data_IF_311526919405
#
_entry.id   IF_311526919405
#
_cell.length_a   1.000
_cell.length_b   1.000
_cell.length_c   1.000
_cell.angle_alpha   90.00
_cell.angle_beta   90.00
_cell.angle_gamma   90.00
#
_symmetry.space_group_name_H-M   'P 1'
#
loop_
_entity.id
_entity.type
_entity.pdbx_description
1 polymer ?
#
# COMPACT_ATOMS: atom_id res chain seq x y z
N UNK A 1 -26.99 6.86 15.78
CA UNK A 1 -25.41 6.73 14.84
C UNK A 1 -24.41 7.54 15.04
N UNK A 2 -23.55 6.69 15.65
CA UNK A 2 -22.25 8.04 16.22
C UNK A 2 -21.92 8.30 14.97
N UNK A 3 -21.81 9.88 14.85
CA UNK A 3 -21.28 10.41 13.70
C UNK A 3 -19.70 10.50 13.27
N UNK A 4 -19.53 11.05 12.52
CA UNK A 4 -18.30 10.98 12.20
C UNK A 4 -17.14 11.50 12.92
N UNK A 5 -15.92 11.64 13.55
CA UNK A 5 -15.40 12.85 14.25
C UNK A 5 -14.86 13.79 13.62
N UNK A 6 -14.53 14.82 13.37
CA UNK A 6 -14.05 15.82 12.75
C UNK A 6 -12.42 15.62 12.12
N UNK A 7 -11.98 14.63 12.76
CA UNK A 7 -10.72 13.96 12.37
C UNK A 7 -10.87 13.79 11.31
N UNK A 8 -12.20 12.51 11.45
CA UNK A 8 -12.36 11.63 9.74
C UNK A 8 -13.03 12.48 9.15
N UNK A 9 -13.79 13.30 9.43
CA UNK A 9 -14.54 14.43 8.22
C UNK A 9 -13.27 14.95 7.79
N UNK A 10 -12.23 15.86 7.91
CA UNK A 10 -11.19 16.09 7.20
C UNK A 10 -11.18 15.08 6.34
N UNK A 11 -10.34 13.71 7.11
CA UNK A 11 -9.62 13.02 6.06
C UNK A 11 -10.33 12.82 4.98
N UNK A 12 -11.84 12.50 4.91
CA UNK A 12 -13.24 11.92 4.29
C UNK A 12 -12.90 13.29 3.24
N UNK A 13 -12.79 14.36 3.24
CA UNK A 13 -12.77 15.46 2.74
C UNK A 13 -11.47 15.61 1.88
N UNK A 14 -10.33 15.17 2.43
CA UNK A 14 -8.95 15.21 2.02
C UNK A 14 -8.92 13.86 0.51
N UNK A 15 -9.27 13.05 1.63
CA UNK A 15 -9.53 11.63 0.32
C UNK A 15 -10.47 11.79 -1.09
N UNK A 16 -11.75 12.75 -0.87
CA UNK A 16 -12.35 12.62 -1.83
C UNK A 16 -11.79 14.20 -3.17
N UNK A 17 -11.50 14.74 -2.43
CA UNK A 17 -10.26 15.84 -2.57
C UNK A 17 -9.47 15.46 -3.81
N UNK A 18 -8.41 14.55 -3.29
CA UNK A 18 -7.67 14.00 -3.95
C UNK A 18 -7.86 12.99 -4.68
N UNK A 19 -9.14 12.81 -4.72
CA UNK A 19 -9.79 11.92 -6.20
C UNK A 19 -8.84 10.62 -5.70
N UNK A 20 -9.12 10.12 -4.26
CA UNK A 20 -8.77 8.73 -3.66
C UNK A 20 -10.04 7.94 -3.72
N UNK A 21 -9.99 6.70 -3.95
CA UNK A 21 -10.63 5.65 -3.93
C UNK A 21 -10.16 4.50 -2.27
N UNK A 22 -11.52 4.55 -1.80
CA UNK A 22 -11.32 4.46 -0.08
C UNK A 22 -12.18 3.20 0.16
N UNK A 23 -12.66 2.62 1.19
CA UNK A 23 -13.21 1.40 2.43
C UNK A 23 -13.53 2.78 3.37
N UNK A 24 -14.33 2.21 3.83
CA UNK A 24 -14.98 2.00 5.45
C UNK A 24 -15.27 0.84 5.51
N UNK A 25 -14.88 -0.09 6.15
CA UNK A 25 -14.34 -1.59 6.58
C UNK A 25 -16.17 -1.80 7.38
N UNK A 26 -16.19 -1.09 8.60
CA UNK A 26 -17.09 -1.00 9.81
C UNK A 26 -18.96 -1.07 8.82
N UNK A 27 -18.55 0.19 7.85
CA UNK A 27 -19.98 0.91 7.72
C UNK A 27 -20.29 0.29 6.69
N UNK A 28 -19.35 -0.84 5.48
CA UNK A 28 -19.59 -1.84 4.45
C UNK A 28 -19.77 -0.68 3.25
N UNK A 29 -19.03 0.50 3.54
CA UNK A 29 -19.26 1.47 2.83
C UNK A 29 -17.89 2.20 1.51
N UNK A 30 -18.11 1.87 0.34
CA UNK A 30 -16.87 1.60 -0.78
C UNK A 30 -17.43 2.75 -1.56
N UNK A 31 -16.35 4.01 -1.59
CA UNK A 31 -16.33 5.31 -2.44
C UNK A 31 -15.03 4.64 -3.62
N UNK A 32 -15.81 4.79 -4.76
CA UNK A 32 -14.80 4.86 -5.91
C UNK A 32 -14.70 6.66 -6.80
N UNK A 33 -13.22 7.13 -6.63
CA UNK A 33 -13.55 7.97 -6.92
C UNK A 33 -13.88 8.78 -8.45
N UNK A 34 -13.06 8.02 -9.42
CA UNK A 34 -13.26 7.80 -11.09
C UNK A 34 -14.15 6.34 -11.46
N UNK A 35 -15.04 6.54 -12.43
CA UNK A 35 -15.33 5.39 -12.63
C UNK A 35 -14.69 4.94 -14.21
N UNK A 36 -13.03 3.93 -13.97
CA UNK A 36 -12.29 3.46 -14.42
C UNK A 36 -12.04 2.61 -14.23
N UNK A 37 -11.08 1.56 -15.05
CA UNK A 37 -11.52 -0.10 -14.73
C UNK A 37 -10.34 -0.29 -14.07
N UNK A 38 -9.57 0.63 -14.17
CA UNK A 38 -8.24 0.75 -13.02
C UNK A 38 -8.56 1.04 -11.96
N UNK A 39 -9.44 1.77 -11.46
CA UNK A 39 -10.04 2.64 -10.45
C UNK A 39 -11.06 1.65 -9.60
N UNK A 40 -11.96 0.83 -10.30
CA UNK A 40 -12.81 -0.34 -9.80
C UNK A 40 -12.23 -1.49 -9.18
N UNK A 41 -11.07 -1.95 -10.95
CA UNK A 41 -10.56 -3.05 -9.96
C UNK A 41 -9.66 -2.80 -8.96
N UNK A 42 -9.01 -1.96 -8.11
CA UNK A 42 -8.48 -1.36 -7.13
C UNK A 42 -9.38 -1.42 -6.12
N UNK A 43 -10.32 -0.82 -5.92
CA UNK A 43 -11.85 -1.01 -5.19
C UNK A 43 -12.46 -2.29 -4.81
N UNK A 44 -12.74 -3.38 -5.89
CA UNK A 44 -12.53 -4.52 -5.81
C UNK A 44 -11.59 -5.59 -4.83
N UNK A 45 -10.07 -4.68 -5.58
CA UNK A 45 -9.03 -5.48 -4.65
C UNK A 45 -9.12 -5.01 -2.79
N UNK A 46 -9.26 -3.57 -2.67
CA UNK A 46 -9.69 -3.54 -1.19
C UNK A 46 -10.77 -4.39 -0.60
N UNK A 47 -11.95 -4.41 -1.12
CA UNK A 47 -13.02 -5.09 -1.09
C UNK A 47 -12.66 -6.69 -0.54
N UNK A 48 -11.85 -7.58 -1.88
CA UNK A 48 -11.59 -9.24 -1.54
C UNK A 48 -10.80 -8.87 -0.07
N UNK A 49 -10.02 -8.15 -0.19
CA UNK A 49 -8.92 -8.32 0.99
C UNK A 49 -9.44 -7.88 2.40
N UNK A 50 -10.56 -6.96 2.01
CA UNK A 50 -10.94 -6.83 3.31
C UNK A 50 -12.07 -7.95 3.65
N UNK A 51 -12.60 -8.50 2.71
CA UNK A 51 -13.06 -10.02 3.37
C UNK A 51 -12.51 -11.29 3.20
N UNK A 52 -11.03 -11.17 3.34
CA UNK A 52 -10.43 -12.32 3.83
C UNK A 52 -9.41 -12.05 4.40
N UNK A 53 -9.24 -10.72 5.39
CA UNK A 53 -8.29 -10.52 6.35
C UNK A 53 -8.95 -10.00 7.34
N UNK A 54 -10.72 -10.15 7.49
CA UNK A 54 -11.10 -9.72 8.37
C UNK A 54 -11.02 -8.12 8.76
N UNK A 55 -10.54 -7.64 8.00
CA UNK A 55 -10.40 -6.31 8.25
C UNK A 55 -11.80 -5.33 8.63
N UNK A 56 -11.91 -5.03 10.06
CA UNK A 56 -13.32 -3.87 10.30
C UNK A 56 -12.97 -2.41 10.56
N UNK A 57 -11.71 -2.03 10.77
CA UNK A 57 -11.14 -0.78 11.56
C UNK A 57 -10.95 0.11 10.07
N UNK A 58 -11.01 1.19 9.74
CA UNK A 58 -10.15 1.89 9.26
C UNK A 58 -8.79 2.09 10.00
N UNK A 59 -7.87 2.61 8.52
CA UNK A 59 -6.35 2.28 8.52
C UNK A 59 -5.81 4.03 8.48
N UNK A 60 -6.50 4.61 9.08
CA UNK A 60 -6.05 6.03 9.16
C UNK A 60 -5.85 6.82 11.15
N UNK A 61 -5.28 5.90 11.17
CA UNK A 61 -4.17 6.64 13.10
C UNK A 61 -2.95 6.44 12.68
N UNK A 62 -2.94 7.29 12.13
CA UNK A 62 -1.31 7.65 11.56
C UNK A 62 -0.31 8.23 12.71
N UNK A 63 0.77 7.35 12.78
CA UNK A 63 1.94 6.48 11.93
C UNK A 63 1.34 5.43 12.24
N UNK A 64 0.90 5.01 13.20
CA UNK A 64 0.64 3.71 13.85
C UNK A 64 -0.09 2.89 12.98
N UNK A 65 -0.88 2.90 11.79
CA UNK A 65 -1.57 2.19 11.02
C UNK A 65 -1.02 2.16 9.52
N UNK A 66 0.53 3.11 9.61
CA UNK A 66 1.07 3.06 8.14
C UNK A 66 1.46 1.66 7.24
N UNK A 67 2.13 1.01 8.62
CA UNK A 67 2.95 -0.64 7.54
C UNK A 67 1.34 -1.36 6.98
N UNK A 68 0.18 -1.15 8.46
CA UNK A 68 -1.01 -2.05 7.65
C UNK A 68 -1.60 -1.63 6.40
N UNK A 69 -1.86 -0.19 6.35
CA UNK A 69 -2.28 0.76 5.13
C UNK A 69 -1.04 0.16 3.76
N UNK A 70 0.05 0.51 3.86
CA UNK A 70 0.70 0.18 2.72
C UNK A 70 0.70 -1.45 1.92
N UNK A 71 0.34 -2.20 3.11
CA UNK A 71 0.19 -3.77 2.55
C UNK A 71 -1.54 -4.03 2.26
N UNK A 72 -2.23 -3.38 2.76
CA UNK A 72 -3.52 -3.13 2.11
C UNK A 72 -3.85 -2.32 0.61
N UNK A 73 -2.70 -1.30 0.72
CA UNK A 73 -3.03 -0.86 -0.98
C UNK A 73 -2.01 -2.25 -1.66
N UNK A 74 -0.97 -2.94 -1.43
CA UNK A 74 -0.36 -3.82 -2.20
C UNK A 74 -1.38 -5.06 -2.65
N UNK A 75 -2.16 -5.64 -1.15
CA UNK A 75 -2.89 -6.90 -2.06
C UNK A 75 -3.99 -5.95 -3.10
N UNK A 76 -4.33 -4.65 -2.13
CA UNK A 76 -5.50 -4.13 -3.56
C UNK A 76 -4.81 -4.11 -4.78
N UNK A 77 -4.08 -3.26 -5.07
CA UNK A 77 -2.74 -3.46 -6.11
C UNK A 77 -2.62 -4.67 -6.72
N UNK A 78 -2.09 -5.76 -6.53
CA UNK A 78 -2.31 -7.29 -7.12
C UNK A 78 -3.14 -8.39 -7.48
N UNK A 79 -4.49 -7.78 -6.63
CA UNK A 79 -6.03 -7.90 -7.08
C UNK A 79 -6.15 -7.54 -8.43
N UNK A 80 -6.17 -6.06 -8.53
CA UNK A 80 -6.37 -4.80 -9.63
C UNK A 80 -5.56 -5.87 -10.72
N UNK A 81 -4.35 -6.02 -10.68
CA UNK A 81 -3.73 -6.38 -11.87
C UNK A 81 -4.06 -8.19 -12.08
N UNK A 82 -4.48 -9.05 -11.60
CA UNK A 82 -4.90 -10.06 -11.51
C UNK A 82 -6.69 -9.67 -12.57
N UNK A 83 -7.12 -8.65 -12.33
CA UNK A 83 -8.17 -8.16 -13.07
C UNK A 83 -7.93 -7.76 -14.10
N UNK A 84 -6.85 -6.70 -14.18
CA UNK A 84 -6.32 -5.87 -15.24
C UNK A 84 -4.48 -6.20 -15.57
N UNK A 85 -4.09 -6.96 -16.11
CA UNK A 85 -2.95 -7.63 -16.41
C UNK A 85 -1.80 -6.41 -16.83
N UNK A 86 -2.59 -6.09 -17.34
CA UNK A 86 -2.08 -4.74 -18.28
C UNK A 86 -1.34 -3.47 -17.39
N UNK A 87 -2.24 -3.40 -16.46
CA UNK A 87 -2.11 -2.25 -15.11
C UNK A 87 -0.61 -2.20 -15.17
N UNK A 88 0.20 -0.71 -15.14
CA UNK A 88 1.25 -0.50 -14.40
C UNK A 88 1.80 -0.30 -13.03
N UNK A 89 2.22 -0.45 -12.45
CA UNK A 89 2.58 0.66 -11.32
C UNK A 89 3.01 1.73 -11.46
N UNK A 90 2.93 3.01 -11.30
CA UNK A 90 3.39 4.48 -11.48
C UNK A 90 4.28 4.59 -11.13
N UNK A 91 5.56 5.13 -12.23
CA UNK A 91 6.70 5.10 -11.60
C UNK A 91 6.72 6.18 -10.70
N UNK A 92 8.14 6.26 -10.07
CA UNK A 92 8.41 7.18 -8.93
C UNK A 92 8.57 8.57 -9.81
N UNK A 93 8.77 8.78 -11.35
CA UNK A 93 8.86 9.65 -12.19
C UNK A 93 7.06 10.34 -12.40
N UNK A 94 6.34 9.56 -12.38
CA UNK A 94 5.06 9.80 -12.86
C UNK A 94 4.53 10.64 -11.32
N UNK A 95 4.87 9.73 -10.18
CA UNK A 95 4.52 10.58 -9.13
C UNK A 95 5.17 11.66 -8.75
N UNK A 96 6.15 11.88 -9.02
CA UNK A 96 7.04 13.25 -8.85
C UNK A 96 6.76 14.59 -9.59
N UNK A 97 5.97 13.82 -10.52
CA UNK A 97 5.38 14.63 -11.91
C UNK A 97 3.88 15.50 -11.59
N UNK A 98 2.99 14.29 -10.63
CA UNK A 98 1.93 14.81 -10.33
C UNK A 98 1.88 15.74 -8.92
N UNK A 99 3.19 15.72 -8.32
CA UNK A 99 3.73 16.09 -7.47
C UNK A 99 3.96 17.63 -7.22
N UNK A 100 4.19 17.96 -8.51
CA UNK A 100 4.72 19.74 -8.74
C UNK A 100 3.73 20.95 -9.14
N UNK A 101 2.56 20.55 -8.53
CA UNK A 101 1.14 21.92 -9.04
C UNK A 101 0.90 22.03 -7.44
N UNK A 102 0.86 23.77 -7.55
CA UNK A 102 1.36 24.44 -6.22
C UNK A 102 0.62 23.99 -5.12
N UNK A 103 -0.23 23.27 -4.44
CA UNK A 103 -1.03 23.04 -3.62
C UNK A 103 -0.87 21.70 -3.05
N UNK A 104 -0.28 21.02 -3.79
CA UNK A 104 -0.08 19.35 -3.55
C UNK A 104 1.09 19.81 -3.46
N UNK A 105 2.17 20.40 -3.58
CA UNK A 105 4.08 20.14 -3.55
C UNK A 105 4.54 19.87 -1.77
N UNK A 106 3.88 20.64 -1.00
CA UNK A 106 3.78 20.22 0.27
C UNK A 106 3.79 18.60 0.28
N UNK A 107 2.29 18.65 0.52
CA UNK A 107 1.65 16.84 0.38
C UNK A 107 2.44 15.81 0.03
N UNK A 108 2.86 16.13 -1.27
CA UNK A 108 3.56 15.44 -2.08
C UNK A 108 4.77 15.85 -1.71
N UNK A 109 6.13 16.47 -1.30
CA UNK A 109 7.13 16.18 -0.44
C UNK A 109 7.15 15.62 0.92
N UNK A 110 6.26 15.88 1.61
CA UNK A 110 6.06 14.80 2.80
C UNK A 110 5.70 13.58 2.37
N UNK A 111 4.82 12.96 1.39
CA UNK A 111 4.41 11.42 0.79
C UNK A 111 6.01 10.85 0.51
N UNK A 112 6.45 11.77 -0.47
CA UNK A 112 7.52 11.29 -0.71
C UNK A 112 8.89 11.05 0.62
N UNK A 113 9.37 11.90 1.38
CA UNK A 113 10.09 11.75 2.20
C UNK A 113 9.43 10.62 3.43
N UNK A 114 7.88 9.97 3.06
CA UNK A 114 7.79 8.89 4.09
C UNK A 114 8.04 7.61 2.98
N UNK A 115 8.06 7.61 1.73
CA UNK A 115 7.95 6.96 1.19
C UNK A 115 10.05 6.54 0.82
N UNK A 116 10.94 7.88 0.61
CA UNK A 116 12.02 7.15 0.84
C UNK A 116 12.50 6.47 2.42
N UNK A 117 11.97 7.48 3.24
CA UNK A 117 12.00 6.92 4.62
C UNK A 117 11.87 5.25 4.81
N UNK A 118 10.75 5.26 4.21
CA UNK A 118 10.09 3.73 4.52
C UNK A 118 10.93 2.71 3.80
N UNK A 119 11.30 3.08 2.30
CA UNK A 119 12.29 1.97 1.34
C UNK A 119 14.08 2.25 1.97
N UNK A 120 14.37 2.74 2.80
CA UNK A 120 15.23 3.03 3.58
C UNK A 120 15.46 2.10 4.30
N UNK A 121 14.43 1.65 5.16
CA UNK A 121 14.30 1.22 6.81
C UNK A 121 14.14 -0.42 6.02
N UNK A 122 13.11 -0.67 4.84
CA UNK A 122 13.10 -1.71 4.55
C UNK A 122 14.45 -2.44 3.62
N UNK A 123 15.43 -1.55 3.22
CA UNK A 123 16.52 -2.07 2.69
C UNK A 123 17.64 -2.16 3.94
N UNK A 124 17.51 -1.34 5.27
CA UNK A 124 18.07 -1.72 6.22
C UNK A 124 17.85 -2.91 6.67
N UNK A 125 16.88 -3.55 6.83
CA UNK A 125 16.04 -4.54 7.39
C UNK A 125 16.56 -5.81 6.31
N UNK A 126 16.01 -5.88 5.17
CA UNK A 126 16.84 -6.70 4.27
C UNK A 126 18.25 -7.26 4.39
N UNK A 127 19.06 -6.10 4.66
CA UNK A 127 20.57 -6.41 4.46
C UNK A 127 21.23 -6.54 6.04
N UNK A 128 20.59 -5.99 6.85
CA UNK A 128 20.95 -6.44 8.63
C UNK A 128 20.13 -7.33 9.54
N UNK A 129 18.61 -7.46 9.28
CA UNK A 129 17.64 -7.78 10.06
C UNK A 129 17.22 -6.48 11.35
N UNK A 130 17.79 -5.59 11.06
CA UNK A 130 17.20 -4.34 12.05
C UNK A 130 16.81 -3.40 11.58
N UNK A 131 16.23 -2.64 12.25
CA UNK A 131 15.64 -1.48 11.84
C UNK A 131 16.04 -0.47 11.78
N UNK A 132 16.40 1.25 11.19
CA UNK A 132 16.33 2.35 11.45
C UNK A 132 16.07 2.94 12.44
N UNK A 133 16.68 3.44 13.96
CA UNK A 133 16.49 3.99 14.73
C UNK A 133 15.13 4.76 14.84
N UNK A 134 14.96 5.90 13.94
CA UNK A 134 14.63 7.18 13.50
C UNK A 134 13.80 6.93 11.98
N UNK A 135 12.20 6.57 12.42
CA UNK A 135 11.13 6.56 11.48
C UNK A 135 11.02 7.96 11.43
N UNK A 136 10.75 8.48 10.24
CA UNK A 136 10.15 10.11 9.68
C UNK A 136 9.13 10.27 10.62
N UNK A 137 8.21 11.37 10.97
CA UNK A 137 6.97 11.44 11.36
C UNK A 137 6.57 13.10 10.39
N UNK A 138 5.98 13.26 9.28
CA UNK A 138 5.49 14.17 9.10
C UNK A 138 4.01 15.17 9.98
N UNK A 139 3.98 15.78 9.29
CA UNK A 139 2.04 16.42 10.04
C UNK A 139 1.05 16.27 9.60
N UNK A 140 0.84 16.18 8.06
CA UNK A 140 -0.37 15.27 7.91
C UNK A 140 -0.42 13.90 7.35
N UNK A 141 -1.47 13.59 8.40
CA UNK A 141 -1.92 12.36 7.74
C UNK A 141 -2.14 11.69 6.84
N UNK A 142 -2.93 12.73 5.85
CA UNK A 142 -2.90 12.42 4.45
C UNK A 142 -1.51 11.94 3.47
N UNK A 143 -0.37 13.02 3.89
CA UNK A 143 0.90 12.22 3.32
C UNK A 143 1.07 10.72 3.13
N UNK A 144 0.58 10.36 4.51
CA UNK A 144 0.73 8.52 5.18
C UNK A 144 0.07 8.01 3.87
N UNK A 145 -1.31 8.14 3.48
CA UNK A 145 -1.69 7.38 2.27
C UNK A 145 -1.71 7.13 0.94
N UNK A 146 -0.92 8.72 0.81
CA UNK A 146 -0.32 8.82 -0.62
C UNK A 146 1.20 8.53 -0.58
N UNK A 147 1.74 8.06 0.27
CA UNK A 147 2.94 7.42 0.43
C UNK A 147 2.39 5.50 0.41
N UNK A 148 1.78 5.18 1.36
CA UNK A 148 0.89 4.26 1.31
C UNK A 148 0.52 3.15 0.33
N UNK A 149 -0.46 4.57 -0.62
CA UNK A 149 -0.43 3.95 -2.09
C UNK A 149 0.63 3.78 -3.37
N UNK A 150 1.78 4.47 -3.21
CA UNK A 150 3.00 4.47 -3.51
C UNK A 150 3.93 3.29 -3.06
N UNK A 151 4.20 2.68 -1.98
CA UNK A 151 4.75 1.89 -1.89
C UNK A 151 4.30 0.41 -2.05
N UNK A 152 2.78 0.56 -1.94
CA UNK A 152 1.97 -0.68 -1.89
C UNK A 152 1.74 -0.98 -3.11
N UNK A 153 2.01 -0.19 -4.56
CA UNK A 153 1.92 -0.26 -5.70
C UNK A 153 2.76 -1.15 -5.98
N UNK A 154 3.96 -0.78 -5.54
CA UNK A 154 5.55 -1.22 -5.62
C UNK A 154 5.52 -2.76 -5.23
N UNK A 155 4.95 -2.64 -3.96
CA UNK A 155 4.85 -4.21 -3.21
C UNK A 155 3.68 -4.81 -3.99
N UNK A 156 2.73 -4.92 -4.17
CA UNK A 156 1.62 -5.45 -4.95
C UNK A 156 2.16 -5.82 -6.48
N UNK A 157 3.19 -5.14 -7.24
CA UNK A 157 3.80 -5.43 -8.64
C UNK A 157 4.41 -6.12 -8.09
N UNK A 158 5.33 -6.17 -7.07
CA UNK A 158 6.55 -7.71 -6.46
C UNK A 158 5.43 -8.57 -6.40
N UNK A 159 4.48 -8.97 -5.40
CA UNK A 159 3.45 -9.94 -5.24
C UNK A 159 3.09 -10.52 -6.86
N UNK A 160 2.63 -9.71 -7.80
CA UNK A 160 1.95 -9.95 -9.23
C UNK A 160 3.27 -10.77 -9.64
N UNK A 161 4.65 -10.34 -9.63
CA UNK A 161 5.36 -11.07 -10.59
C UNK A 161 5.91 -12.61 -9.90
N UNK A 162 5.67 -12.35 -8.64
CA UNK A 162 6.25 -13.42 -8.15
C UNK A 162 5.07 -14.35 -7.94
N UNK A 163 3.91 -14.21 -8.38
CA UNK A 163 2.62 -14.99 -8.49
C UNK A 163 2.49 -16.05 -10.09
N UNK A 164 2.64 -14.46 -10.91
CA UNK A 164 2.85 -15.23 -12.37
C UNK A 164 3.98 -15.65 -12.71
N UNK A 165 4.90 -15.77 -12.36
CA UNK A 165 6.05 -16.79 -12.28
C UNK A 165 6.00 -17.95 -11.66
N UNK A 166 5.00 -18.15 -10.99
CA UNK A 166 4.91 -19.90 -10.26
C UNK A 166 6.15 -19.47 -9.12
N UNK A 167 6.54 -18.60 -8.66
CA UNK A 167 7.75 -18.42 -7.38
C UNK A 167 6.98 -18.58 -5.83
N UNK A 168 5.71 -18.31 -6.22
CA UNK A 168 4.58 -18.57 -4.93
C UNK A 168 3.06 -18.83 -5.57
N UNK A 169 2.55 -19.92 -4.38
CA UNK A 169 1.87 -20.69 -5.62
C UNK A 169 0.24 -19.66 -5.21
N UNK A 170 -0.40 -20.23 -5.26
CA UNK A 170 -1.92 -19.60 -5.06
C UNK A 170 -1.98 -19.95 -3.19
N UNK A 171 -1.82 -21.15 -3.04
CA UNK A 171 -2.47 -21.71 -1.73
C UNK A 171 -1.20 -20.39 -0.54
N UNK A 172 -0.31 -20.09 -0.95
CA UNK A 172 0.94 -19.55 -0.17
C UNK A 172 0.03 -18.18 -0.04
N UNK A 173 -0.33 -17.38 -1.87
CA UNK A 173 -0.83 -16.00 -1.67
C UNK A 173 -2.42 -16.39 -1.04
N UNK A 174 -2.39 -17.09 -1.29
CA UNK A 174 -4.29 -16.84 -0.19
C UNK A 174 -3.65 -16.63 1.36
N UNK A 175 -2.98 -17.34 1.91
CA UNK A 175 -2.57 -17.13 3.40
C UNK A 175 -2.04 -16.00 3.50
N UNK A 176 -0.96 -15.10 2.48
CA UNK A 176 -0.50 -13.47 3.23
C UNK A 176 -2.29 -12.64 2.72
N UNK A 177 -2.97 -12.68 2.11
CA UNK A 177 -4.38 -12.17 1.60
C UNK A 177 -4.89 -12.24 2.96
N UNK A 178 -5.20 -13.26 3.61
CA UNK A 178 -5.75 -14.03 5.15
C UNK A 178 -4.85 -13.04 6.33
N UNK A 179 -4.19 -12.65 5.90
CA UNK A 179 -3.17 -12.22 7.10
C UNK A 179 -4.09 -10.65 7.76
N UNK A 180 -4.41 -10.50 9.51
CA UNK A 180 -4.58 -10.04 10.15
C UNK A 180 -4.50 -8.44 10.17
N UNK A 181 -4.33 -7.55 9.95
CA UNK A 181 -3.71 -6.31 9.65
C UNK A 181 -3.83 -5.77 10.87
N UNK A 182 -4.32 -6.07 11.72
CA UNK A 182 -4.84 -5.10 13.54
C UNK A 182 -3.78 -6.16 14.17
N UNK A 183 -3.48 -7.89 13.75
CA UNK A 183 -2.04 -8.59 14.73
C UNK A 183 -1.41 -7.57 15.43
N UNK A 184 -0.83 -8.07 16.12
CA UNK A 184 0.82 -7.81 17.24
C UNK A 184 1.59 -7.95 16.48
N UNK A 185 1.75 -9.16 15.74
CA UNK A 185 2.69 -9.44 14.71
C UNK A 185 2.78 -8.98 13.41
N UNK A 186 1.77 -8.12 13.11
CA UNK A 186 1.98 -7.22 11.47
C UNK A 186 3.06 -6.85 11.05
N UNK A 187 3.81 -6.44 11.72
CA UNK A 187 5.16 -5.49 11.35
C UNK A 187 6.03 -6.68 11.17
N UNK A 188 6.12 -7.93 12.04
CA UNK A 188 7.07 -9.21 11.86
C UNK A 188 6.58 -9.45 10.19
N UNK A 189 5.63 -9.66 10.28
CA UNK A 189 4.56 -10.41 8.95
C UNK A 189 5.06 -9.58 7.47
N UNK A 190 5.03 -8.29 8.03
CA UNK A 190 5.17 -6.77 6.76
C UNK A 190 7.10 -7.20 6.40
N UNK A 191 7.51 -7.18 6.85
CA UNK A 191 9.29 -6.98 7.05
C UNK A 191 9.79 -8.78 6.47
N UNK A 192 8.74 -9.97 6.91
CA UNK A 192 9.15 -11.08 6.43
C UNK A 192 8.64 -11.48 4.97
N UNK A 193 7.58 -10.63 4.48
CA UNK A 193 7.47 -10.60 3.00
C UNK A 193 8.43 -9.45 2.23
N UNK A 194 8.72 -8.19 3.04
CA UNK A 194 9.65 -7.39 2.22
C UNK A 194 10.72 -8.85 2.38
N UNK A 195 11.58 -8.87 2.84
CA UNK A 195 13.07 -9.86 2.88
C UNK A 195 12.26 -10.99 1.58
N UNK A 196 11.37 -11.51 1.56
CA UNK A 196 10.96 -12.56 0.87
C UNK A 196 10.99 -12.18 -0.84
N UNK A 197 10.21 -11.10 -0.86
CA UNK A 197 10.09 -10.29 -2.55
C UNK A 197 11.21 -9.20 -2.86
N UNK A 198 12.08 -8.98 -1.82
CA UNK A 198 13.43 -8.56 -2.64
C UNK A 198 14.68 -10.21 -2.79
N UNK A 199 14.67 -10.86 -2.42
CA UNK A 199 15.33 -11.97 -2.57
C UNK A 199 14.98 -12.92 -3.66
N UNK A 200 13.95 -12.53 -4.20
CA UNK A 200 13.28 -12.81 -5.59
C UNK A 200 13.73 -12.12 -6.87
N UNK A 201 13.74 -10.22 -6.68
CA UNK A 201 14.03 -9.50 -7.42
C UNK A 201 15.51 -9.66 -8.17
N UNK A 202 16.47 -10.38 -6.84
CA UNK A 202 17.95 -10.49 -6.93
C UNK A 202 18.25 -11.60 -8.15
N UNK A 203 17.56 -13.05 -7.64
CA UNK A 203 17.36 -14.22 -8.51
C UNK A 203 17.02 -13.69 -10.19
N UNK A 204 16.29 -12.94 -10.43
CA UNK A 204 15.51 -12.17 -12.27
C UNK A 204 17.18 -11.41 -12.56
N UNK A 205 17.63 -10.66 -11.77
CA UNK A 205 19.04 -9.97 -12.39
C UNK A 205 20.38 -10.96 -12.41
N UNK A 206 20.16 -11.92 -12.31
CA UNK A 206 21.49 -12.96 -12.43
C UNK A 206 20.75 -14.07 -13.76
N UNK A 207 19.77 -14.21 -13.51
CA UNK A 207 19.40 -15.26 -14.46
C UNK A 207 18.85 -14.41 -16.05
N UNK A 208 18.84 -13.08 -15.86
CA UNK A 208 18.58 -12.57 -17.24
C UNK A 208 20.43 -11.95 -17.75
N UNK A 209 21.38 -12.00 -17.00
CA UNK A 209 22.83 -12.16 -17.30
C UNK A 209 23.27 -13.35 -17.80
N UNK A 210 22.90 -14.48 -18.02
CA UNK A 210 23.05 -15.95 -18.57
C UNK A 210 22.55 -16.25 -19.87
#
# INVERSE_FOLDING_TARGET
>A
ASGLTAKERRMFLQLIASEKTFILPKQAFYYLSRASLNHCSHLAGFYIHQKMSGLEKKLWNMPKDFLPLIWHEAAAFFLSKIINHKRKSDSLLVIENNLRFADEKERGREAMALVLDQKTDEWIYVKSGRHKKNKLKVKKDISYVHAAKILGSIMGEKLYNSYSSGRMSRSLINKFLQKSLTANDFEAFYYLMVKRLEAQTVLNAKGARS
#
